data_IF_121201504445
#
_entry.id   IF_121201504445
#
_cell.length_a   1.000
_cell.length_b   1.000
_cell.length_c   1.000
_cell.angle_alpha   90.00
_cell.angle_beta   90.00
_cell.angle_gamma   90.00
#
_symmetry.space_group_name_H-M   'P 1'
#
loop_
_entity.id
_entity.type
_entity.pdbx_description
1 polymer ?
#
# COMPACT_ATOMS: atom_id res chain seq x y z
N UNK A 1 8.65 11.24 -18.02
CA UNK A 1 8.62 9.72 -17.27
C UNK A 1 9.21 10.20 -15.64
N UNK A 2 8.23 9.63 -14.86
CA UNK A 2 8.19 10.00 -13.44
C UNK A 2 6.65 8.83 -12.32
N UNK A 3 7.94 7.84 -12.86
CA UNK A 3 7.51 6.37 -11.87
C UNK A 3 8.02 6.77 -10.27
N UNK A 4 7.08 6.60 -9.82
CA UNK A 4 7.25 6.85 -8.52
C UNK A 4 6.94 5.53 -7.45
N UNK A 5 7.66 5.10 -6.89
CA UNK A 5 7.59 3.97 -5.67
C UNK A 5 7.35 4.17 -4.58
N UNK A 6 6.18 4.42 -3.93
CA UNK A 6 6.06 5.06 -2.49
C UNK A 6 5.75 3.15 -1.31
N UNK A 7 7.20 3.70 -0.87
CA UNK A 7 7.03 2.15 0.23
C UNK A 7 7.14 2.28 1.66
N UNK A 8 6.83 1.44 2.38
CA UNK A 8 6.98 1.50 4.18
C UNK A 8 5.44 0.78 5.19
N UNK A 9 5.56 0.86 5.95
CA UNK A 9 4.96 0.17 6.67
C UNK A 9 3.57 0.63 7.06
N UNK A 10 2.34 -0.03 7.18
CA UNK A 10 0.73 0.50 7.74
C UNK A 10 1.11 1.62 8.19
N UNK A 11 0.16 2.45 8.41
CA UNK A 11 -0.22 3.32 9.10
C UNK A 11 0.79 4.48 8.68
N UNK A 12 2.18 4.58 7.88
CA UNK A 12 3.05 5.28 7.72
C UNK A 12 2.28 6.77 6.66
N UNK A 13 1.16 6.61 6.10
CA UNK A 13 0.83 7.69 5.39
C UNK A 13 0.94 7.26 3.60
N UNK A 14 1.14 6.37 2.75
CA UNK A 14 1.31 5.96 1.90
C UNK A 14 0.89 6.29 1.44
N UNK A 15 -0.56 5.74 1.49
CA UNK A 15 -1.97 6.38 0.79
C UNK A 15 -2.33 7.60 0.90
N UNK A 16 -1.68 8.22 1.38
CA UNK A 16 -2.34 10.03 1.61
C UNK A 16 -1.28 10.62 1.00
N UNK A 17 0.08 10.08 0.81
CA UNK A 17 1.63 10.91 0.11
C UNK A 17 0.80 10.85 -1.35
N UNK A 18 0.73 9.55 -1.60
CA UNK A 18 0.23 8.83 -2.96
C UNK A 18 -0.84 9.51 -3.72
N UNK A 19 -1.81 9.94 -2.72
CA UNK A 19 -3.03 10.90 -3.12
C UNK A 19 -2.56 12.27 -4.09
N UNK A 20 -2.05 12.66 -2.22
CA UNK A 20 -1.77 14.19 -2.83
C UNK A 20 -0.38 14.36 -4.26
N UNK A 21 0.17 13.74 -4.18
CA UNK A 21 1.40 13.39 -5.41
C UNK A 21 0.40 13.22 -6.84
N UNK A 22 -0.05 12.41 -6.88
CA UNK A 22 -1.12 12.27 -7.95
C UNK A 22 -1.94 13.49 -8.37
N UNK A 23 -3.02 14.37 -7.30
CA UNK A 23 -3.40 15.21 -7.51
C UNK A 23 -2.65 16.48 -8.17
N UNK A 24 -1.56 16.68 -7.21
CA UNK A 24 -0.47 17.67 -7.63
C UNK A 24 0.27 17.39 -9.12
N UNK A 25 1.20 16.20 -9.51
CA UNK A 25 1.98 16.03 -10.25
C UNK A 25 0.92 15.47 -11.61
N UNK A 26 -0.53 15.30 -11.39
CA UNK A 26 -1.59 14.81 -12.44
C UNK A 26 -1.03 13.60 -13.04
N UNK A 27 -0.59 12.38 -12.17
CA UNK A 27 -0.31 10.74 -12.64
C UNK A 27 -1.17 10.13 -11.92
N UNK A 28 -1.50 8.96 -12.60
CA UNK A 28 -2.37 7.77 -12.06
C UNK A 28 -1.25 7.12 -10.55
N UNK A 29 -2.55 6.86 -9.57
CA UNK A 29 -1.93 6.27 -8.54
C UNK A 29 -2.54 5.12 -8.23
N UNK A 30 -1.79 4.10 -8.28
CA UNK A 30 -2.15 2.65 -7.81
C UNK A 30 -1.81 1.98 -6.74
N UNK A 31 -2.62 1.58 -5.65
CA UNK A 31 -2.57 0.55 -4.23
C UNK A 31 -1.94 -0.54 -4.85
N UNK A 32 -1.16 -0.64 -4.01
CA UNK A 32 -0.58 -2.58 -4.39
C UNK A 32 -1.56 -3.89 -3.98
N UNK A 33 -2.09 -3.27 -2.64
CA UNK A 33 -3.04 -4.01 -1.63
C UNK A 33 -4.56 -4.55 -2.85
N UNK A 34 -4.40 -3.71 -3.68
CA UNK A 34 -5.61 -3.73 -4.53
C UNK A 34 -5.46 -5.14 -5.98
N UNK A 35 -4.13 -4.29 -6.18
CA UNK A 35 -3.38 -5.60 -7.20
C UNK A 35 -3.41 -6.57 -6.53
N UNK A 36 -3.44 -7.35 -5.49
CA UNK A 36 -3.63 -8.64 -5.16
C UNK A 36 -4.86 -9.30 -5.37
N UNK A 37 -5.70 -8.82 -5.54
CA UNK A 37 -7.29 -9.31 -5.26
C UNK A 37 -7.58 -8.96 -6.85
N UNK A 38 -8.10 -9.75 -8.12
CA UNK A 38 -8.76 -9.52 -9.21
C UNK A 38 -10.38 -9.72 -8.26
N UNK A 39 -11.00 -8.50 -9.00
CA UNK A 39 -12.72 -8.07 -8.30
C UNK A 39 -13.22 -8.14 -9.79
N UNK A 40 -14.62 -8.38 -10.13
CA UNK A 40 -15.19 -8.33 -11.13
C UNK A 40 -16.77 -8.88 -10.49
N UNK A 41 -17.75 -7.90 -11.40
CA UNK A 41 -19.45 -8.33 -10.82
C UNK A 41 -19.31 -9.80 -10.60
N UNK A 42 -19.02 -10.54 -10.89
CA UNK A 42 -19.13 -12.31 -11.05
C UNK A 42 -17.55 -13.07 -10.03
N UNK A 43 -16.98 -12.42 -10.41
CA UNK A 43 -15.52 -13.26 -10.02
C UNK A 43 -14.78 -12.56 -9.09
N UNK A 44 -14.03 -13.23 -7.45
CA UNK A 44 -13.25 -12.41 -7.10
C UNK A 44 -12.78 -13.96 -6.51
N UNK A 45 -11.06 -13.51 -6.58
CA UNK A 45 -10.31 -14.74 -6.09
C UNK A 45 -8.98 -13.48 -5.99
N UNK A 46 -7.79 -14.28 -5.07
CA UNK A 46 -6.35 -13.70 -4.71
C UNK A 46 -5.78 -13.84 -6.10
N UNK A 47 -4.88 -13.21 -6.64
CA UNK A 47 -4.00 -13.56 -7.92
C UNK A 47 -3.00 -13.74 -7.48
N UNK A 48 -2.06 -14.56 -8.23
CA UNK A 48 -1.06 -15.32 -8.16
C UNK A 48 0.05 -14.19 -8.31
N UNK A 49 1.22 -14.90 -8.04
CA UNK A 49 2.64 -13.84 -8.11
C UNK A 49 2.99 -13.25 -9.19
N UNK A 50 2.46 -14.44 -10.32
CA UNK A 50 2.78 -13.86 -11.72
C UNK A 50 1.62 -13.09 -12.57
N UNK A 51 0.58 -13.23 -11.90
CA UNK A 51 -1.06 -12.48 -12.31
C UNK A 51 -0.61 -11.15 -11.81
N UNK A 52 0.01 -11.20 -10.36
CA UNK A 52 -0.01 -9.34 -10.42
C UNK A 52 1.44 -8.92 -10.80
N UNK A 53 2.17 -9.47 -11.64
CA UNK A 53 3.47 -9.00 -12.28
C UNK A 53 3.17 -8.52 -13.45
N UNK A 54 2.07 -9.45 -14.08
CA UNK A 54 1.57 -9.07 -15.49
C UNK A 54 0.80 -7.62 -15.34
N UNK A 55 -0.56 -7.29 -14.20
CA UNK A 55 -0.90 -6.17 -13.95
C UNK A 55 -0.62 -4.84 -14.14
N UNK A 56 0.73 -5.11 -13.33
CA UNK A 56 2.13 -4.26 -13.12
C UNK A 56 2.58 -3.79 -14.19
N UNK A 57 3.53 -4.62 -15.25
CA UNK A 57 3.36 -5.03 -16.34
C UNK A 57 2.77 -3.81 -16.72
N UNK A 58 1.47 -4.80 -17.53
CA UNK A 58 0.56 -3.39 -18.02
C UNK A 58 0.47 -2.01 -17.89
N UNK A 59 0.53 -1.85 -16.79
CA UNK A 59 0.18 -0.34 -15.96
C UNK A 59 1.47 0.19 -16.31
N UNK A 60 2.91 -0.28 -16.40
CA UNK A 60 3.91 0.18 -16.74
C UNK A 60 4.04 0.89 -17.85
N UNK A 61 3.74 0.12 -18.52
CA UNK A 61 3.57 0.60 -20.43
C UNK A 61 2.71 1.35 -20.81
N UNK A 62 1.78 1.95 -19.84
CA UNK A 62 0.64 3.39 -20.21
C UNK A 62 1.75 4.02 -19.59
N UNK A 63 2.81 4.16 -19.15
CA UNK A 63 4.01 5.28 -18.56
C UNK A 63 4.28 5.70 -17.66
N UNK A 64 3.79 7.00 -16.96
CA UNK A 64 3.85 7.34 -15.47
C UNK A 64 3.18 6.64 -14.90
N UNK A 65 3.69 6.25 -13.79
CA UNK A 65 2.54 5.86 -12.50
C UNK A 65 3.01 6.31 -11.29
N UNK A 66 2.14 5.91 -10.02
CA UNK A 66 2.88 6.07 -8.82
C UNK A 66 2.47 4.64 -8.03
N UNK A 67 2.87 4.37 -7.43
CA UNK A 67 2.46 2.71 -6.54
C UNK A 67 2.66 3.37 -5.21
N UNK A 68 1.81 2.47 -4.29
CA UNK A 68 1.77 2.43 -2.98
C UNK A 68 1.69 1.21 -2.85
N UNK A 69 2.58 0.94 -1.92
CA UNK A 69 2.14 -0.47 -0.87
C UNK A 69 3.03 -0.98 -0.21
N UNK A 70 3.11 -2.17 1.27
CA UNK A 70 3.88 -2.65 1.44
C UNK A 70 4.91 -3.72 1.13
N UNK A 71 6.76 -3.69 1.76
CA UNK A 71 6.97 -4.54 0.67
C UNK A 71 6.86 -5.85 0.85
N UNK A 72 7.07 -6.09 -0.42
CA UNK A 72 6.27 -7.94 -0.82
C UNK A 72 7.35 -8.18 -1.73
N UNK A 73 7.41 -9.65 -1.72
CA UNK A 73 8.51 -10.33 -2.73
C UNK A 73 8.04 -10.59 -4.32
N UNK A 74 6.57 -10.04 -4.72
CA UNK A 74 6.01 -10.22 -5.83
C UNK A 74 6.03 -8.93 -6.61
N UNK A 75 6.62 -7.52 -5.52
CA UNK A 75 6.53 -6.64 -6.43
C UNK A 75 7.81 -5.76 -6.34
N UNK A 76 9.07 -6.82 -6.27
CA UNK A 76 10.34 -6.18 -6.29
C UNK A 76 10.98 -5.97 -7.70
N UNK A 77 10.10 -6.28 -8.58
CA UNK A 77 9.85 -5.57 -10.28
C UNK A 77 9.88 -4.31 -10.16
N UNK A 78 9.49 -3.41 -8.64
CA UNK A 78 8.77 -2.43 -9.16
C UNK A 78 10.34 -1.13 -8.56
N UNK A 79 11.24 -1.86 -7.77
CA UNK A 79 12.09 -1.32 -7.11
C UNK A 79 13.20 -0.76 -8.57
N UNK A 80 13.25 -1.97 -9.63
CA UNK A 80 13.95 -1.28 -10.65
C UNK A 80 13.31 -0.81 -11.72
N UNK A 81 11.61 -0.87 -11.79
CA UNK A 81 10.95 -0.18 -12.69
C UNK A 81 11.07 1.87 -12.39
N UNK A 82 11.12 1.32 -11.11
CA UNK A 82 11.02 2.99 -10.63
C UNK A 82 12.56 3.79 -11.04
N UNK A 83 11.74 4.86 -11.00
CA UNK A 83 12.55 6.23 -11.65
C UNK A 83 13.02 7.08 -10.19
N UNK A 84 11.85 6.45 -9.37
CA UNK A 84 12.23 7.32 -7.40
C UNK A 84 11.60 6.41 -6.73
N UNK A 85 12.08 6.14 -5.56
CA UNK A 85 11.95 4.94 -4.57
C UNK A 85 11.32 6.27 -3.08
N UNK A 86 9.77 6.04 -2.44
CA UNK A 86 9.93 7.23 -1.57
C UNK A 86 9.54 5.84 -0.23
N UNK A 87 10.35 5.68 0.69
CA UNK A 87 10.64 5.39 2.20
C UNK A 87 9.55 6.02 2.73
N UNK A 88 8.41 5.46 3.60
CA UNK A 88 8.01 6.67 4.67
C UNK A 88 7.89 5.84 6.03
N UNK A 89 9.50 6.60 6.38
CA UNK A 89 9.44 5.84 8.07
C UNK A 89 9.34 6.67 9.06
N UNK A 90 7.33 6.44 9.38
CA UNK A 90 6.64 7.23 10.01
C UNK A 90 7.31 7.09 11.71
N UNK A 91 7.68 7.62 12.69
CA UNK A 91 7.38 7.82 13.92
C UNK A 91 6.33 6.71 14.77
N UNK A 92 6.65 5.73 15.62
CA UNK A 92 6.26 4.43 15.83
C UNK A 92 4.81 4.89 16.47
N UNK A 93 5.21 5.98 17.46
CA UNK A 93 3.85 6.44 18.31
C UNK A 93 2.92 7.18 17.40
N UNK A 94 3.42 7.97 15.95
CA UNK A 94 2.35 8.45 15.38
C UNK A 94 1.45 7.20 14.13
N UNK A 95 2.16 6.51 13.69
CA UNK A 95 1.80 4.82 13.43
C UNK A 95 0.88 4.61 14.26
N UNK A 96 0.95 4.46 15.78
CA UNK A 96 -0.19 3.32 16.75
C UNK A 96 -1.19 4.32 16.63
N UNK A 97 -1.09 5.71 16.53
CA UNK A 97 -2.28 6.74 17.10
C UNK A 97 -3.05 6.76 15.68
N UNK A 98 -2.53 6.58 14.45
CA UNK A 98 -3.35 6.33 12.84
C UNK A 98 -4.01 5.49 12.96
N UNK A 99 -3.41 4.08 13.00
CA UNK A 99 -3.79 2.43 13.14
C UNK A 99 -5.48 3.05 14.49
N UNK A 100 -5.21 2.92 15.27
CA UNK A 100 -6.23 3.23 16.00
C UNK A 100 -7.40 4.46 15.56
N UNK A 101 -7.07 5.92 15.59
CA UNK A 101 -8.06 6.77 14.73
C UNK A 101 -8.34 5.82 13.22
N UNK A 102 -7.74 5.60 12.90
CA UNK A 102 -8.38 4.33 11.53
C UNK A 102 -9.13 3.40 11.84
N UNK A 103 -9.00 2.53 12.39
CA UNK A 103 -10.39 1.83 13.11
C UNK A 103 -11.38 2.30 14.04
N UNK A 104 -11.54 3.52 14.53
CA UNK A 104 -12.31 4.50 15.08
C UNK A 104 -13.47 4.79 13.48
N UNK A 105 -12.89 5.75 13.13
CA UNK A 105 -13.11 5.78 11.67
C UNK A 105 -14.14 4.82 10.79
N UNK A 106 -13.04 3.94 10.79
CA UNK A 106 -13.33 2.53 9.59
C UNK A 106 -15.12 2.25 10.45
N UNK A 107 -14.98 1.86 11.61
CA UNK A 107 -16.14 1.15 12.36
C UNK A 107 -17.46 2.44 12.30
N UNK A 108 -16.96 3.61 12.67
CA UNK A 108 -17.97 4.59 12.40
C UNK A 108 -18.44 5.11 11.17
N UNK A 109 -18.24 4.41 10.38
CA UNK A 109 -17.85 4.43 8.52
C UNK A 109 -18.05 6.03 8.05
N UNK A 110 -17.30 6.66 8.76
CA UNK A 110 -16.46 7.93 8.24
C UNK A 110 -15.32 7.60 7.45
N UNK A 111 -14.24 6.47 6.96
CA UNK A 111 -13.82 5.97 6.34
C UNK A 111 -13.75 4.91 5.79
N UNK A 112 -14.30 4.57 4.67
CA UNK A 112 -14.22 3.10 3.63
C UNK A 112 -12.64 2.21 3.82
N UNK A 113 -13.11 1.39 4.12
CA UNK A 113 -11.96 0.35 3.68
C UNK A 113 -12.13 -1.08 2.65
N UNK A 114 -11.33 -1.56 2.68
CA UNK A 114 -11.22 -3.20 1.60
C UNK A 114 -11.40 -4.48 2.45
N UNK A 115 -11.54 -4.00 3.69
CA UNK A 115 -11.01 -5.09 4.78
C UNK A 115 -12.40 -5.00 5.72
N UNK A 116 -12.77 -6.24 6.64
CA UNK A 116 -13.45 -6.01 7.63
C UNK A 116 -12.54 -5.26 8.74
N UNK A 117 -13.06 -4.44 9.42
CA UNK A 117 -12.56 -3.33 10.59
C UNK A 117 -12.74 -3.83 12.04
N UNK A 118 -12.47 -4.97 12.05
CA UNK A 118 -12.53 -6.47 13.45
C UNK A 118 -11.19 -5.69 14.11
N UNK A 119 -11.52 -6.40 15.26
CA UNK A 119 -10.61 -6.35 16.81
C UNK A 119 -9.40 -7.17 16.21
N UNK A 120 -9.49 -8.18 15.31
CA UNK A 120 -8.50 -9.14 14.67
C UNK A 120 -7.61 -8.72 14.20
N UNK A 121 -8.05 -7.60 13.15
CA UNK A 121 -7.51 -7.09 11.84
C UNK A 121 -6.58 -5.51 12.40
N UNK A 122 -7.17 -5.18 13.88
CA UNK A 122 -6.52 -4.36 14.51
C UNK A 122 -5.17 -4.76 14.98
N UNK A 123 -5.45 -5.91 16.05
CA UNK A 123 -4.13 -6.61 17.11
C UNK A 123 -3.22 -7.12 15.06
N UNK A 124 -3.74 -7.37 14.14
CA UNK A 124 -2.79 -7.66 13.01
C UNK A 124 -1.71 -6.40 12.52
N UNK A 125 -2.32 -5.09 12.70
CA UNK A 125 -1.96 -3.92 12.42
C UNK A 125 -0.93 -3.77 13.07
N UNK A 126 -1.01 -3.87 14.65
CA UNK A 126 0.00 -3.41 15.90
C UNK A 126 0.87 -4.95 15.87
N UNK A 127 0.45 -5.76 15.21
CA UNK A 127 1.58 -6.96 15.15
C UNK A 127 2.57 -6.43 13.66
N UNK A 128 2.00 -6.20 12.92
CA UNK A 128 2.93 -5.86 11.42
C UNK A 128 3.65 -5.15 12.37
N UNK A 129 3.24 -3.77 12.59
CA UNK A 129 3.97 -2.62 13.49
C UNK A 129 5.51 -2.73 14.43
N UNK A 130 5.12 -3.87 15.22
CA UNK A 130 5.97 -4.63 16.04
C UNK A 130 6.98 -5.33 15.33
N UNK A 131 6.54 -5.91 14.40
CA UNK A 131 7.38 -6.96 13.50
C UNK A 131 8.58 -6.46 12.74
N UNK A 132 7.93 -5.22 12.59
CA UNK A 132 8.95 -4.29 11.56
C UNK A 132 9.68 -3.46 12.24
N UNK A 133 9.36 -3.00 13.41
CA UNK A 133 10.54 -2.59 14.33
C UNK A 133 11.67 -3.57 14.51
N UNK A 134 11.51 -4.70 15.44
CA UNK A 134 11.68 -5.61 15.10
C UNK A 134 13.27 -5.90 14.52
N UNK A 135 12.48 -6.01 13.36
CA UNK A 135 13.12 -6.44 12.57
C UNK A 135 13.87 -5.19 11.24
N UNK A 136 14.02 -4.01 11.82
CA UNK A 136 13.69 -2.60 11.10
C UNK A 136 15.10 -2.76 10.35
N UNK A 137 16.42 -3.58 10.91
CA UNK A 137 17.14 -3.47 9.75
C UNK A 137 17.48 -4.54 8.77
N UNK A 138 16.57 -4.73 8.58
CA UNK A 138 16.54 -5.70 7.33
C UNK A 138 15.32 -5.80 6.03
N UNK A 139 15.09 -4.93 6.49
CA UNK A 139 14.09 -3.89 5.61
C UNK A 139 14.66 -2.83 4.90
#
# INVERSE_FOLDING_TARGET
>A
MKKVLITGIVASGKTTLAKRLSETLKIPWYELDLIVHHRTETDRYKRTADEQIEVIKDIDSHGEWIFEGTDRSSYRCLFEMADTILFLDTPLWKRRIRILTRFLKQNLGIEKCNYTPDIKMLKMMYKWTRDFEDNRSDF
#
